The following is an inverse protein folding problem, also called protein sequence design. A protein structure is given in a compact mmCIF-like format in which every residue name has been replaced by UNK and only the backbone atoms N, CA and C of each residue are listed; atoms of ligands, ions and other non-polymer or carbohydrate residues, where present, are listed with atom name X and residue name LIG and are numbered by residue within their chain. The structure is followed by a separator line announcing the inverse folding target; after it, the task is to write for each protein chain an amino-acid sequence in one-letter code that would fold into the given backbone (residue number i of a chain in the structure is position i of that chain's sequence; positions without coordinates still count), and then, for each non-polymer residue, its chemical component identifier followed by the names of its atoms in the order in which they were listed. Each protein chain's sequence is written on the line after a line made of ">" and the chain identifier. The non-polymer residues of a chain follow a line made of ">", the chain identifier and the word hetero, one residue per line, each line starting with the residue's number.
data_IF_172486845163
#
_entry.id   IF_172486845163
#
_cell.length_a   1.000
_cell.length_b   1.000
_cell.length_c   1.000
_cell.angle_alpha   90.00
_cell.angle_beta   90.00
_cell.angle_gamma   90.00
#
_symmetry.space_group_name_H-M   'P 1'
#
loop_
_entity.id
_entity.type
_entity.pdbx_description
1 polymer ?
#
# COMPACT_ATOMS: atom_id res chain seq x y z
N UNK A 1 -3.28 0.28 -1.72
CA UNK A 1 -1.72 -0.79 -1.43
C UNK A 1 -2.19 -1.67 -0.38
N UNK A 2 -2.18 -0.83 0.94
CA UNK A 2 -2.63 -1.87 2.39
C UNK A 2 -3.37 -2.72 1.93
N UNK A 3 -4.60 -2.89 1.11
CA UNK A 3 -5.56 -3.96 0.75
C UNK A 3 -5.18 -5.37 0.04
N UNK A 4 -4.52 -4.74 -0.84
CA UNK A 4 -3.50 -5.75 -1.66
C UNK A 4 -2.28 -6.89 -0.48
N UNK A 5 -1.71 -5.62 0.16
CA UNK A 5 -0.82 -6.28 0.83
C UNK A 5 -1.38 -7.48 2.09
N UNK A 6 -2.84 -7.29 2.50
CA UNK A 6 -3.59 -8.20 3.33
C UNK A 6 -3.69 -9.13 2.44
N UNK A 7 -4.37 -9.18 1.27
CA UNK A 7 -4.72 -10.31 0.12
C UNK A 7 -3.27 -11.05 -0.24
N UNK A 8 -2.54 -10.56 -0.47
CA UNK A 8 -0.98 -11.11 -0.31
C UNK A 8 -0.56 -12.32 0.65
N UNK A 9 -0.76 -11.51 1.90
CA UNK A 9 -0.46 -11.95 3.40
C UNK A 9 -1.59 -13.42 3.08
N UNK A 10 -2.78 -12.72 3.33
CA UNK A 10 -4.02 -14.28 3.16
C UNK A 10 -3.70 -15.34 2.21
N UNK A 11 -3.44 -15.36 1.30
CA UNK A 11 -3.07 -15.67 -0.08
C UNK A 11 -1.55 -16.78 0.54
N UNK A 12 -0.75 -16.31 0.83
CA UNK A 12 0.29 -16.98 1.38
C UNK A 12 -0.03 -17.52 2.43
N UNK A 13 -0.43 -17.33 3.59
CA UNK A 13 -1.12 -18.08 4.76
C UNK A 13 -2.08 -19.29 3.94
N UNK A 14 -2.71 -19.33 3.45
CA UNK A 14 -3.52 -20.37 2.62
C UNK A 14 -3.17 -21.54 1.89
N UNK A 15 -1.63 -20.88 1.31
CA UNK A 15 -0.85 -22.36 0.85
C UNK A 15 0.75 -22.43 1.60
N UNK A 16 0.63 -21.96 2.43
CA UNK A 16 1.82 -22.44 3.65
C UNK A 16 2.71 -21.91 3.68
N UNK A 17 2.87 -20.75 2.31
CA UNK A 17 4.00 -19.87 2.01
C UNK A 17 4.81 -19.45 3.24
N UNK A 18 5.45 -19.48 3.85
CA UNK A 18 6.45 -18.93 4.98
C UNK A 18 7.07 -17.96 4.19
N UNK A 19 7.88 -17.64 3.20
CA UNK A 19 8.65 -16.50 2.78
C UNK A 19 7.44 -15.86 1.98
N UNK A 20 6.66 -14.98 2.54
CA UNK A 20 6.09 -14.13 1.71
C UNK A 20 6.99 -12.57 1.10
N UNK A 21 7.96 -12.28 1.73
CA UNK A 21 8.53 -11.34 1.20
C UNK A 21 9.41 -11.81 0.13
N UNK A 22 9.35 -12.86 -0.54
CA UNK A 22 9.89 -12.78 -2.15
C UNK A 22 8.58 -13.29 -3.33
N UNK A 23 7.58 -13.75 -2.48
CA UNK A 23 6.28 -13.39 -3.27
C UNK A 23 5.91 -11.93 -3.69
N UNK A 24 6.25 -10.94 -2.50
CA UNK A 24 5.68 -9.67 -3.00
C UNK A 24 6.42 -9.10 -4.32
N UNK A 25 7.20 -9.31 -4.83
CA UNK A 25 8.10 -8.65 -6.28
C UNK A 25 7.70 -9.83 -7.26
N UNK A 26 7.36 -10.35 -7.05
CA UNK A 26 6.08 -11.61 -8.45
C UNK A 26 5.24 -11.27 -8.66
N UNK A 27 4.64 -10.91 -7.72
CA UNK A 27 2.86 -9.75 -7.57
C UNK A 27 2.45 -8.60 -8.21
N UNK A 28 3.66 -8.10 -7.92
CA UNK A 28 3.87 -6.73 -8.41
C UNK A 28 4.26 -6.61 -9.69
N UNK A 29 3.59 -5.58 -10.28
CA UNK A 29 3.10 -5.25 -11.49
C UNK A 29 3.60 -3.96 -12.13
N UNK A 30 4.54 -3.61 -13.37
CA UNK A 30 4.56 -2.26 -13.76
C UNK A 30 5.14 -1.39 -12.72
N UNK A 31 5.00 -0.07 -12.48
CA UNK A 31 5.93 0.93 -11.89
C UNK A 31 5.71 0.65 -9.87
N UNK A 32 4.74 -0.16 -9.43
CA UNK A 32 5.08 -1.06 -8.46
C UNK A 32 6.38 -2.08 -8.09
N UNK A 33 6.74 -2.46 -9.18
CA UNK A 33 7.43 -3.06 -9.40
C UNK A 33 9.24 -2.42 -9.28
N UNK A 34 8.85 -1.74 -10.28
CA UNK A 34 9.99 -0.98 -10.45
C UNK A 34 10.65 -0.20 -9.98
N UNK A 35 9.61 0.60 -8.62
CA UNK A 35 10.31 1.20 -7.18
C UNK A 35 10.79 0.41 -6.18
N UNK A 36 9.97 -0.94 -6.02
CA UNK A 36 10.63 -2.15 -4.86
C UNK A 36 12.06 -2.27 -5.46
N UNK A 37 12.23 -2.40 -6.56
CA UNK A 37 13.31 -3.27 -7.65
C UNK A 37 14.49 -1.90 -7.48
N UNK A 38 13.87 -0.47 -7.58
CA UNK A 38 15.34 0.71 -8.06
C UNK A 38 15.43 2.02 -7.22
N UNK A 39 14.30 1.85 -5.91
CA UNK A 39 14.88 2.82 -5.04
C UNK A 39 14.56 2.85 -3.38
N UNK A 40 14.26 2.02 -3.08
CA UNK A 40 13.29 1.79 -1.51
C UNK A 40 14.30 0.57 -0.55
N UNK A 41 14.20 -0.03 -0.63
CA UNK A 41 14.96 -1.50 -0.62
C UNK A 41 16.35 -1.92 -0.11
N UNK A 42 17.20 -1.78 0.76
CA UNK A 42 18.47 -2.28 0.51
C UNK A 42 18.51 -3.61 0.32
N UNK A 43 19.83 -4.52 -0.66
CA UNK A 43 19.53 -5.58 -0.88
C UNK A 43 19.28 -6.63 0.53
N UNK A 44 20.06 -6.35 1.32
CA UNK A 44 19.97 -6.95 3.27
C UNK A 44 18.40 -7.21 3.76
N UNK A 45 18.09 -6.18 3.15
CA UNK A 45 16.48 -5.69 4.26
C UNK A 45 15.40 -5.86 2.97
N UNK A 46 15.59 -7.05 1.91
CA UNK A 46 14.81 -7.10 1.32
C UNK A 46 14.31 -9.08 1.87
N UNK A 47 14.93 -9.64 2.50
CA UNK A 47 14.69 -10.80 3.33
C UNK A 47 13.74 -10.88 4.38
N UNK A 48 13.77 -9.47 4.98
CA UNK A 48 12.43 -9.02 6.03
C UNK A 48 11.39 -8.24 5.23
N UNK A 49 9.94 -9.29 5.45
CA UNK A 49 8.80 -8.58 4.88
C UNK A 49 8.44 -7.82 5.86
N UNK A 50 8.82 -7.60 6.90
CA UNK A 50 8.43 -6.37 7.52
C UNK A 50 8.87 -4.59 6.60
N UNK A 51 10.16 -5.01 6.28
CA UNK A 51 10.56 -3.84 5.56
C UNK A 51 10.70 -3.64 4.37
N UNK A 52 10.04 -4.54 3.69
CA UNK A 52 9.31 -4.87 2.73
C UNK A 52 8.14 -3.77 2.41
N UNK A 53 7.77 -4.15 3.25
CA UNK A 53 5.90 -3.86 3.63
C UNK A 53 6.38 -2.20 3.84
N UNK A 54 7.16 -1.76 5.04
CA UNK A 54 7.08 -0.49 5.35
C UNK A 54 7.66 0.56 4.09
N UNK A 55 8.74 -0.05 3.21
CA UNK A 55 9.23 0.66 2.07
C UNK A 55 8.07 0.53 1.10
N UNK A 56 7.43 -0.31 0.68
CA UNK A 56 6.11 0.02 -0.34
C UNK A 56 5.01 0.47 0.36
N UNK A 57 5.01 0.76 1.13
CA UNK A 57 4.01 1.29 2.35
C UNK A 57 4.60 3.13 1.48
N UNK A 58 5.28 3.34 2.26
CA UNK A 58 6.41 4.90 2.08
C UNK A 58 6.27 5.11 0.37
N UNK A 59 6.69 4.08 -0.08
CA UNK A 59 6.81 4.40 -1.77
C UNK A 59 5.44 4.49 -2.51
N UNK A 60 4.28 4.03 -2.00
CA UNK A 60 2.63 4.37 -2.44
C UNK A 60 2.10 5.26 -1.71
N UNK A 61 3.05 5.62 -0.15
CA UNK A 61 2.56 6.86 0.30
C UNK A 61 1.49 8.34 -0.27
N UNK A 62 0.46 9.01 0.12
CA UNK A 62 0.05 9.96 -0.70
C UNK A 62 1.29 10.86 0.08
N UNK A 63 1.44 12.21 -1.44
CA UNK A 63 2.52 13.73 -0.44
C UNK A 63 1.53 13.98 0.76
N UNK A 64 2.20 14.36 1.73
CA UNK A 64 1.10 15.07 2.68
C UNK A 64 0.47 16.66 2.54
N UNK A 65 1.52 16.90 1.25
CA UNK A 65 0.41 18.29 1.09
C UNK A 65 -0.64 18.17 -0.05
N UNK A 66 -0.69 17.21 -1.07
CA UNK A 66 -0.65 16.74 -2.11
C UNK A 66 -2.68 16.04 -1.12
N UNK A 67 -2.36 15.71 -0.19
CA UNK A 67 -3.62 14.69 0.77
C UNK A 67 -4.25 15.26 1.40
N UNK A 68 -3.79 16.59 1.53
CA UNK A 68 -4.55 17.78 2.56
C UNK A 68 -5.13 18.50 2.04
N UNK A 69 -4.76 18.80 0.44
CA UNK A 69 -5.64 19.27 -0.59
C UNK A 69 -6.14 18.87 -1.27
N UNK A 70 -6.37 16.90 -1.44
CA UNK A 70 -7.55 16.41 -1.52
C UNK A 70 -8.39 16.36 -0.46
N UNK A 71 -8.03 16.69 0.56
CA UNK A 71 -9.01 16.54 2.16
C UNK A 71 -9.86 17.76 1.80
N UNK A 72 -9.62 18.63 2.14
CA UNK A 72 -9.64 19.96 2.14
C UNK A 72 -10.90 20.40 0.51
N UNK A 73 -10.52 20.03 -0.55
CA UNK A 73 -11.12 19.89 -1.73
C UNK A 73 -12.41 18.71 -1.54
N UNK A 74 -12.42 17.22 -0.94
CA UNK A 74 -13.21 16.64 -0.79
C UNK A 74 -15.12 16.88 -0.78
N UNK A 75 -15.82 17.07 -1.55
CA UNK A 75 -17.15 17.05 -1.08
C UNK A 75 -17.82 15.42 -0.90
N UNK A 76 -19.06 15.63 -0.38
CA UNK A 76 -19.50 13.87 -0.46
C UNK A 76 -20.48 14.04 -2.07
N UNK A 77 -20.21 13.28 -2.46
CA UNK A 77 -20.97 12.79 -3.99
C UNK A 77 -22.76 12.61 -3.53
N UNK A 78 -23.28 12.97 -4.97
CA UNK A 78 -24.57 13.12 -4.69
C UNK A 78 -25.54 11.68 -4.27
N UNK A 79 -24.79 10.82 -4.55
CA UNK A 79 -25.43 9.18 -4.30
C UNK A 79 -24.80 8.27 -3.57
N UNK A 80 -23.00 9.16 -2.59
CA UNK A 80 -22.35 8.45 -1.54
C UNK A 80 -23.31 8.33 -0.38
N UNK A 81 -22.64 7.15 0.03
CA UNK A 81 -23.26 6.69 1.62
C UNK A 81 -22.34 7.39 2.40
N UNK A 82 -22.48 8.38 3.36
CA UNK A 82 -21.18 9.03 4.75
C UNK A 82 -20.74 8.26 5.01
N UNK A 83 -20.83 6.75 5.70
CA UNK A 83 -19.79 5.57 5.64
C UNK A 83 -18.23 5.85 4.22
N UNK A 84 -18.70 5.17 3.45
CA UNK A 84 -17.40 5.59 2.18
C UNK A 84 -16.98 7.03 2.18
N UNK A 85 -17.74 7.96 2.19
CA UNK A 85 -17.36 9.54 2.46
C UNK A 85 -16.09 9.54 3.79
N UNK A 86 -16.80 9.32 4.96
CA UNK A 86 -15.68 9.19 5.69
C UNK A 86 -14.43 8.04 6.04
N UNK A 87 -15.08 7.09 5.55
CA UNK A 87 -13.33 6.27 5.09
C UNK A 87 -12.50 6.61 4.51
N UNK A 88 -12.74 7.40 2.87
CA UNK A 88 -11.33 8.36 2.35
C UNK A 88 -11.15 9.21 3.04
N UNK A 89 -11.78 10.33 3.96
CA UNK A 89 -11.70 11.37 4.98
C UNK A 89 -10.64 10.82 5.56
N UNK A 90 -10.72 9.76 6.53
CA UNK A 90 -9.47 8.86 6.83
C UNK A 90 -8.72 8.43 6.95
N UNK A 91 -8.25 8.17 5.47
CA UNK A 91 -7.55 7.46 4.74
C UNK A 91 -6.71 8.69 3.98
N UNK A 92 -7.01 10.15 3.89
CA UNK A 92 -6.68 11.30 3.44
C UNK A 92 -5.73 11.73 4.61
N UNK A 93 -6.15 11.39 5.49
CA UNK A 93 -5.38 12.01 7.32
C UNK A 93 -4.44 11.28 7.99
N UNK A 94 -4.54 10.36 7.17
CA UNK A 94 -3.12 9.42 8.04
C UNK A 94 -1.98 9.81 7.13
#
# INVERSE_FOLDING_TARGET
>A
MVEWLEKVELVCKLRDISDVASVIPLRLTGGAFTTLSSSTVHPEERSSIDKVKEALLAAFAADPFVAYDQFVLRKPGPDESPDVFLAELRSLAE
#
